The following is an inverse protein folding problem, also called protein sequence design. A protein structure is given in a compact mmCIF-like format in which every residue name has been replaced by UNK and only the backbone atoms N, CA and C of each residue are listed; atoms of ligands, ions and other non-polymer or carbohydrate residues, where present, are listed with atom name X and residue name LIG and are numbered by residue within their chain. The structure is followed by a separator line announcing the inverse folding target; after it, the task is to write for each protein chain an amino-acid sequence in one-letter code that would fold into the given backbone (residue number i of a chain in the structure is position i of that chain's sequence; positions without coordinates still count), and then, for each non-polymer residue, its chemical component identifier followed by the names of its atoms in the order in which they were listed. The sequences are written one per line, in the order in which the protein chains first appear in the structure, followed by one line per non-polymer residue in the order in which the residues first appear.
data_IF_707375463915
#
_entry.id   IF_707375463915
#
_cell.length_a   1.000
_cell.length_b   1.000
_cell.length_c   1.000
_cell.angle_alpha   90.00
_cell.angle_beta   90.00
_cell.angle_gamma   90.00
#
_symmetry.space_group_name_H-M   'P 1'
#
loop_
_entity.id
_entity.type
_entity.pdbx_description
1 polymer ?
#
# COMPACT_ATOMS: atom_id res chain seq x y z
N UNK A 1 8.19 -26.24 9.07
CA UNK A 1 8.12 -25.39 8.42
C UNK A 1 7.05 -24.44 7.64
N UNK A 2 7.68 -23.41 7.70
CA UNK A 2 6.15 -22.52 7.57
C UNK A 2 6.10 -22.42 5.90
N UNK A 3 5.06 -23.00 5.25
CA UNK A 3 4.70 -22.77 3.99
C UNK A 3 5.00 -21.06 3.27
N UNK A 4 6.08 -21.52 2.16
CA UNK A 4 6.40 -20.47 1.72
C UNK A 4 5.24 -20.03 0.80
N UNK A 5 3.82 -20.57 0.17
CA UNK A 5 2.71 -20.08 -0.54
C UNK A 5 1.83 -19.00 0.81
N UNK A 6 1.86 -19.18 1.90
CA UNK A 6 1.65 -18.01 2.76
C UNK A 6 2.30 -17.16 2.84
N UNK A 7 3.36 -17.17 3.07
CA UNK A 7 4.40 -15.80 2.98
C UNK A 7 4.19 -14.98 1.11
N UNK A 8 3.81 -15.70 0.12
CA UNK A 8 3.64 -14.80 -1.14
C UNK A 8 2.20 -14.36 -1.18
N UNK A 9 1.26 -15.07 -0.68
CA UNK A 9 -0.31 -14.67 -0.03
C UNK A 9 -0.20 -13.42 0.47
N UNK A 10 0.35 -13.38 1.76
CA UNK A 10 0.84 -12.48 2.33
C UNK A 10 1.38 -10.78 1.69
N UNK A 11 2.40 -10.93 1.55
CA UNK A 11 2.76 -10.26 0.42
C UNK A 11 1.88 -9.70 -0.93
N UNK A 12 1.11 -10.47 -1.33
CA UNK A 12 -0.01 -9.88 -2.81
C UNK A 12 -1.08 -9.16 -1.89
N UNK A 13 -1.78 -9.37 -0.80
CA UNK A 13 -2.44 -8.70 -0.01
C UNK A 13 -2.35 -7.66 0.37
N UNK A 14 -0.52 -7.56 1.06
CA UNK A 14 -0.23 -6.17 1.61
C UNK A 14 0.06 -5.19 0.05
N UNK A 15 0.99 -5.73 -0.71
CA UNK A 15 2.05 -4.90 -1.69
C UNK A 15 0.84 -4.39 -2.92
N UNK A 16 -0.17 -5.55 -3.29
CA UNK A 16 -0.48 -5.49 -4.55
C UNK A 16 -2.22 -5.03 -4.19
N UNK A 17 -2.84 -5.75 -3.05
CA UNK A 17 -4.51 -5.58 -3.15
C UNK A 17 -4.18 -4.50 -1.68
N UNK A 18 -3.26 -3.84 -1.00
CA UNK A 18 -3.11 -2.66 -0.43
C UNK A 18 -3.95 -2.92 1.04
N UNK A 19 -4.44 -4.05 1.61
CA UNK A 19 -4.62 -4.30 3.11
C UNK A 19 -3.68 -4.11 4.38
N UNK A 20 -4.10 -3.59 5.02
CA UNK A 20 -3.21 -3.74 6.42
C UNK A 20 -3.14 -4.87 7.17
N UNK A 21 -2.01 -4.90 7.87
CA UNK A 21 -1.30 -5.91 8.29
C UNK A 21 -2.24 -6.54 9.46
N UNK A 22 -3.24 -6.02 9.78
CA UNK A 22 -4.35 -6.63 10.94
C UNK A 22 -5.12 -7.47 9.75
N UNK A 23 -5.70 -6.76 8.97
CA UNK A 23 -6.70 -7.54 7.64
C UNK A 23 -6.19 -8.84 7.16
N UNK A 24 -4.77 -8.74 7.08
CA UNK A 24 -4.22 -10.04 6.49
C UNK A 24 -3.92 -10.98 7.35
N UNK A 25 -3.86 -10.69 8.82
CA UNK A 25 -3.77 -11.44 10.12
C UNK A 25 -5.34 -12.12 10.37
N UNK A 26 -6.17 -11.29 9.95
CA UNK A 26 -7.72 -12.06 10.01
C UNK A 26 -7.94 -12.64 8.60
N UNK A 27 -7.63 -12.21 7.85
CA UNK A 27 -7.90 -12.91 6.06
C UNK A 27 -6.86 -14.39 6.11
N UNK A 28 -5.72 -14.36 6.64
CA UNK A 28 -5.10 -15.33 6.84
C UNK A 28 -5.15 -16.52 7.81
N UNK A 29 -6.41 -16.26 8.86
CA UNK A 29 -6.80 -16.90 10.03
C UNK A 29 -5.86 -17.78 10.83
N UNK A 30 -5.10 -16.86 11.54
CA UNK A 30 -3.91 -18.39 12.18
C UNK A 30 -2.80 -18.85 11.69
N UNK A 31 -3.07 -19.03 10.14
CA UNK A 31 -1.64 -19.42 9.20
C UNK A 31 -0.13 -18.97 10.03
N UNK A 32 -0.59 -17.70 10.07
CA UNK A 32 0.70 -16.88 9.80
C UNK A 32 0.46 -15.81 12.09
N UNK A 33 1.35 -16.06 12.60
CA UNK A 33 1.42 -14.90 13.95
C UNK A 33 1.91 -13.64 13.42
N UNK A 34 0.81 -12.37 14.05
CA UNK A 34 1.56 -11.10 13.88
C UNK A 34 3.21 -11.12 14.02
N UNK A 35 3.82 -11.33 14.66
CA UNK A 35 4.97 -11.27 14.74
C UNK A 35 5.81 -11.66 13.75
N UNK A 36 5.37 -12.50 12.91
CA UNK A 36 6.11 -13.47 11.85
C UNK A 36 6.00 -12.53 10.39
N UNK A 37 4.28 -12.27 10.64
CA UNK A 37 4.55 -11.41 9.45
C UNK A 37 4.88 -10.39 9.05
N UNK A 38 5.00 -9.33 10.13
CA UNK A 38 5.76 -8.15 10.58
C UNK A 38 7.18 -8.65 9.99
N UNK A 39 7.50 -9.45 10.67
CA UNK A 39 9.19 -9.93 10.30
C UNK A 39 9.51 -9.67 8.83
N UNK A 40 8.53 -10.57 8.18
CA UNK A 40 8.76 -10.47 6.97
C UNK A 40 8.21 -9.77 5.88
N UNK A 41 7.37 -8.39 5.85
CA UNK A 41 7.14 -7.56 5.49
C UNK A 41 8.51 -6.42 5.80
N UNK A 42 9.27 -6.77 6.98
CA UNK A 42 10.53 -5.89 6.99
C UNK A 42 11.68 -6.23 6.42
N UNK A 43 11.37 -8.06 6.25
CA UNK A 43 12.92 -8.78 6.00
C UNK A 43 12.88 -8.39 4.31
N UNK A 44 11.99 -8.53 3.41
CA UNK A 44 11.38 -8.64 2.12
C UNK A 44 11.23 -6.65 1.74
N UNK A 45 11.12 -5.69 2.38
CA UNK A 45 11.04 -4.96 1.88
C UNK A 45 9.53 -4.60 1.33
N UNK A 46 8.54 -4.78 2.11
CA UNK A 46 7.34 -4.80 1.25
C UNK A 46 6.50 -3.07 1.34
N UNK A 47 7.10 -2.19 1.97
CA UNK A 47 6.75 -1.04 2.04
C UNK A 47 7.25 -0.25 0.97
N UNK A 48 8.31 -0.61 0.77
CA UNK A 48 8.99 -0.36 -0.37
C UNK A 48 8.53 -0.72 -1.71
N UNK A 49 8.39 -1.68 -1.89
CA UNK A 49 7.28 -2.42 -2.95
C UNK A 49 6.13 -1.81 -3.36
N UNK A 50 5.39 -1.84 -1.88
CA UNK A 50 3.88 -1.20 -2.08
C UNK A 50 4.32 0.25 -2.51
N UNK A 51 4.81 1.36 -1.89
CA UNK A 51 4.90 2.31 -2.66
C UNK A 51 5.66 2.61 -4.04
N UNK A 52 6.11 1.98 -4.22
CA UNK A 52 6.59 1.73 -5.96
C UNK A 52 5.33 1.35 -6.94
N UNK A 53 4.36 0.66 -6.04
CA UNK A 53 3.31 -0.02 -6.49
C UNK A 53 2.40 1.17 -7.10
N UNK A 54 1.92 2.05 -6.34
CA UNK A 54 1.22 2.97 -5.88
C UNK A 54 1.74 4.12 -7.30
N UNK A 55 2.89 4.54 -7.01
CA UNK A 55 3.98 5.63 -8.07
C UNK A 55 3.56 4.94 -9.69
N UNK A 56 3.71 3.95 -9.80
CA UNK A 56 3.54 3.29 -11.00
C UNK A 56 2.31 3.14 -11.26
N UNK A 57 1.49 2.65 -10.39
CA UNK A 57 -0.37 2.75 -10.89
C UNK A 57 -0.62 4.31 -10.94
N UNK A 58 -0.18 5.37 -10.43
CA UNK A 58 -0.56 6.87 -10.73
C UNK A 58 0.30 7.32 -11.97
N UNK A 59 1.44 6.89 -12.12
CA UNK A 59 2.11 7.40 -13.34
C UNK A 59 1.37 6.90 -14.11
N UNK A 60 1.04 5.51 -14.42
CA UNK A 60 0.05 5.00 -15.67
C UNK A 60 -1.32 5.52 -15.95
N UNK A 61 -1.85 6.16 -14.54
CA UNK A 61 -3.00 6.55 -14.96
C UNK A 61 -3.38 7.94 -15.73
N UNK A 62 -1.96 8.71 -15.05
CA UNK A 62 -2.13 10.05 -15.52
C UNK A 62 -1.50 9.89 -17.01
N UNK A 63 -0.66 9.04 -17.43
CA UNK A 63 -0.85 8.53 -18.80
C UNK A 63 -2.10 8.76 -19.56
N UNK A 64 -2.92 7.69 -18.99
CA UNK A 64 -3.78 7.39 -19.62
C UNK A 64 -4.90 8.97 -19.51
N UNK A 65 -5.23 9.60 -18.89
CA UNK A 65 -5.98 10.80 -18.65
C UNK A 65 -5.15 11.87 -20.02
N UNK A 66 -3.91 12.03 -19.77
CA UNK A 66 -3.83 12.64 -21.09
C UNK A 66 -3.63 12.00 -22.24
N UNK A 67 -3.70 10.88 -22.35
CA UNK A 67 -4.11 10.21 -23.37
C UNK A 67 -5.54 10.33 -24.17
N UNK A 68 -6.90 10.23 -22.99
CA UNK A 68 -7.70 10.64 -23.00
C UNK A 68 -8.14 11.94 -23.93
N UNK A 69 -7.48 13.00 -23.29
CA UNK A 69 -7.47 14.81 -23.64
C UNK A 69 -7.39 14.40 -25.08
N UNK A 70 -6.32 14.01 -25.08
CA UNK A 70 -5.69 14.08 -26.80
C UNK A 70 -6.80 13.46 -27.22
N UNK A 71 -7.42 12.23 -27.48
CA UNK A 71 -8.39 11.86 -28.23
C UNK A 71 -9.22 12.46 -28.23
N UNK A 72 -10.04 13.02 -27.01
CA UNK A 72 -10.84 13.93 -26.86
C UNK A 72 -11.03 15.16 -27.92
N UNK A 73 -10.09 16.03 -28.02
CA UNK A 73 -9.34 17.11 -28.62
C UNK A 73 -9.49 16.77 -29.99
N UNK A 74 -9.04 15.67 -30.17
CA UNK A 74 -9.25 14.94 -31.82
C UNK A 74 -10.53 14.50 -31.94
N UNK A 75 -11.10 13.95 -31.23
CA UNK A 75 -12.72 13.85 -31.28
C UNK A 75 -13.25 14.88 -32.10
N UNK A 76 -13.20 16.01 -31.27
CA UNK A 76 -14.14 17.46 -31.32
C UNK A 76 -13.37 18.27 -32.96
N UNK A 77 -12.77 18.04 -33.05
CA UNK A 77 -12.44 18.33 -35.03
C UNK A 77 -12.88 17.18 -35.91
N UNK A 78 -12.66 15.93 -35.45
CA UNK A 78 -13.27 15.24 -36.89
C UNK A 78 -13.42 13.76 -36.14
N UNK A 79 -14.76 13.38 -35.59
CA UNK A 79 -15.55 12.52 -34.89
C UNK A 79 -15.31 11.11 -36.09
N UNK A 80 -14.34 10.10 -35.59
CA UNK A 80 -14.69 8.75 -36.34
C UNK A 80 -14.80 7.52 -35.44
N UNK A 81 -15.37 6.60 -35.98
CA UNK A 81 -15.84 5.44 -35.08
C UNK A 81 -14.59 4.60 -34.23
N UNK A 82 -13.08 4.92 -34.75
CA UNK A 82 -12.27 4.55 -34.53
C UNK A 82 -11.50 5.19 -33.45
N UNK A 83 -12.00 6.38 -33.15
CA UNK A 83 -11.43 7.22 -31.82
C UNK A 83 -12.39 7.02 -31.37
N UNK A 84 -13.89 7.14 -31.37
CA UNK A 84 -15.20 6.87 -30.24
C UNK A 84 -14.74 5.26 -29.59
N UNK A 85 -14.13 4.44 -30.42
CA UNK A 85 -13.84 3.07 -29.65
C UNK A 85 -12.78 2.99 -28.93
N UNK A 86 -11.46 4.11 -29.38
CA UNK A 86 -10.03 4.60 -28.40
C UNK A 86 -10.45 4.76 -27.38
N UNK A 87 -11.46 5.81 -27.02
CA UNK A 87 -11.71 6.69 -26.54
C UNK A 87 -12.54 5.89 -24.73
N UNK A 88 -13.21 4.90 -25.71
CA UNK A 88 -14.36 4.00 -24.82
C UNK A 88 -13.00 2.99 -23.99
N UNK A 89 -11.87 2.64 -24.69
CA UNK A 89 -11.29 1.45 -24.35
C UNK A 89 -10.54 2.17 -22.94
N UNK A 90 -9.46 3.49 -23.47
CA UNK A 90 -9.22 4.02 -21.98
C UNK A 90 -9.92 4.60 -21.16
N UNK A 91 -11.35 4.83 -21.24
CA UNK A 91 -11.89 4.86 -20.17
C UNK A 91 -12.39 3.71 -19.58
N UNK A 92 -12.33 2.49 -20.39
CA UNK A 92 -12.68 1.03 -19.80
C UNK A 92 -10.82 1.35 -18.45
N UNK A 93 -10.41 1.51 -19.16
CA UNK A 93 -9.02 0.74 -18.69
C UNK A 93 -8.56 2.00 -17.25
N UNK A 94 -9.03 2.83 -17.50
CA UNK A 94 -9.42 3.47 -16.12
C UNK A 94 -9.72 3.56 -15.33
N UNK A 95 -11.14 3.21 -15.70
CA UNK A 95 -12.49 2.28 -14.27
C UNK A 95 -11.67 1.39 -13.68
N UNK A 96 -10.55 0.68 -14.38
CA UNK A 96 -10.34 -0.84 -13.71
C UNK A 96 -8.83 -0.87 -13.07
N UNK A 97 -7.94 0.49 -13.11
CA UNK A 97 -7.20 1.17 -12.30
C UNK A 97 -8.03 1.14 -10.95
N UNK A 98 -7.75 0.22 -9.51
CA UNK A 98 -8.47 0.60 -8.58
C UNK A 98 -7.94 2.04 -8.20
N UNK A 99 -8.75 2.63 -7.80
CA UNK A 99 -8.41 4.40 -6.78
C UNK A 99 -8.22 3.65 -5.31
N UNK A 100 -6.85 2.64 -5.14
CA UNK A 100 -6.21 2.99 -3.64
C UNK A 100 -5.82 3.82 -3.50
N UNK A 101 -6.69 4.91 -2.92
CA UNK A 101 -5.94 6.11 -1.91
C UNK A 101 -5.46 5.62 -0.87
N UNK A 102 -3.99 5.72 -1.01
CA UNK A 102 -2.62 5.26 0.19
C UNK A 102 -3.08 6.85 0.91
N UNK A 103 -4.04 6.67 2.00
CA UNK A 103 -3.84 7.52 3.19
C UNK A 103 -2.31 6.93 4.02
N UNK A 104 -1.90 7.65 3.63
CA UNK A 104 -0.63 7.63 4.47
C UNK A 104 -0.87 7.39 6.17
N UNK A 105 -1.45 5.87 6.51
CA UNK A 105 -1.84 5.65 7.68
C UNK A 105 -0.22 5.99 8.63
N UNK A 106 0.13 6.45 9.40
CA UNK A 106 0.73 7.22 10.24
C UNK A 106 2.02 5.98 10.88
N UNK A 107 3.32 6.94 9.55
CA UNK A 107 4.28 6.15 10.15
C UNK A 107 4.79 7.17 11.24
N UNK A 108 4.26 7.50 11.60
CA UNK A 108 4.82 8.51 12.91
C UNK A 108 4.64 7.85 14.77
N UNK A 109 3.47 6.58 14.09
CA UNK A 109 3.45 6.12 15.64
C UNK A 109 4.11 4.69 16.29
N UNK A 110 5.00 4.66 15.39
CA UNK A 110 5.85 3.48 15.63
C UNK A 110 7.25 3.76 16.58
N UNK A 111 8.11 5.21 15.86
CA UNK A 111 8.93 5.89 16.50
C UNK A 111 9.16 6.20 17.67
N UNK A 112 7.97 6.82 18.18
CA UNK A 112 7.62 7.44 19.69
C UNK A 112 7.43 6.60 20.78
N UNK A 113 6.92 5.30 20.74
CA UNK A 113 6.60 4.20 20.87
C UNK A 113 8.31 3.80 21.74
N UNK A 114 8.86 3.73 20.77
CA UNK A 114 10.45 2.87 21.29
C UNK A 114 11.15 4.10 21.82
N UNK A 115 11.16 5.66 21.99
CA UNK A 115 11.29 6.22 22.64
C UNK A 115 11.00 6.59 24.18
N UNK A 116 10.28 6.12 24.51
CA UNK A 116 9.53 5.91 25.97
C UNK A 116 10.51 4.45 27.23
N UNK A 117 10.78 3.45 26.22
CA UNK A 117 11.47 2.55 26.84
C UNK A 117 12.98 2.05 26.90
N UNK A 118 13.75 3.23 27.22
CA UNK A 118 15.35 3.58 27.44
C UNK A 118 15.62 2.83 29.06
N UNK A 119 16.86 2.28 29.26
CA UNK A 119 17.18 2.07 30.96
C UNK A 119 16.63 3.60 31.34
N UNK A 120 17.40 4.30 30.75
CA UNK A 120 17.45 5.65 31.23
C UNK A 120 16.66 6.30 31.42
N UNK A 121 15.09 5.89 30.89
CA UNK A 121 14.41 6.92 31.06
C UNK A 121 13.07 5.99 32.28
N UNK A 122 13.77 4.36 32.35
CA UNK A 122 12.74 3.41 32.92
C UNK A 122 13.14 4.10 34.65
N UNK A 123 14.84 4.08 35.11
CA UNK A 123 15.37 4.46 35.90
C UNK A 123 14.79 5.99 36.65
N UNK A 124 15.15 6.78 35.77
CA UNK A 124 14.16 8.77 35.78
C UNK A 124 12.26 8.16 35.94
N UNK A 125 11.70 7.42 35.69
CA UNK A 125 10.31 6.86 36.33
C UNK A 125 10.35 6.34 37.37
N UNK A 126 11.69 5.22 38.07
CA UNK A 126 10.87 4.34 39.22
C UNK A 126 11.54 5.40 40.29
N UNK A 127 12.75 6.35 40.00
CA UNK A 127 12.66 7.49 40.97
C UNK A 127 11.75 8.58 41.55
N UNK A 128 11.12 9.32 39.96
CA UNK A 128 9.77 9.64 40.11
C UNK A 128 8.70 9.53 41.06
N UNK A 129 8.51 8.16 40.44
CA UNK A 129 7.10 7.17 41.74
C UNK A 129 7.70 6.67 42.86
N UNK A 130 8.74 6.98 43.61
CA UNK A 130 8.77 6.25 44.84
C UNK A 130 9.10 5.33 45.45
N UNK A 131 9.33 4.37 43.87
CA UNK A 131 9.39 2.56 44.69
C UNK A 131 10.89 2.16 44.93
N UNK A 132 11.95 3.37 45.44
CA UNK A 132 12.90 2.63 46.53
C UNK A 132 13.07 3.65 47.65
#
# INVERSE_FOLDING_TARGET
MRDPAVREKAKELFVENGFSMDTILTLLDGEVSRKTLYNWREQDGWGELRISRAQRQQNRRQRLEALLDKLMDEAETATNPRLIFSIGKIIAALKSISTFEFTEEKQEKETTIKKGFTKDNLELLEKELGVL
#
